data_IF_791898645432
#
_entry.id   IF_791898645432
#
_cell.length_a   1.000
_cell.length_b   1.000
_cell.length_c   1.000
_cell.angle_alpha   90.00
_cell.angle_beta   90.00
_cell.angle_gamma   90.00
#
_symmetry.space_group_name_H-M   'P 1'
#
loop_
_entity.id
_entity.type
_entity.pdbx_description
1 polymer ?
#
# COMPACT_ATOMS: atom_id res chain seq x y z
N UNK A 1 7.44 1.61 -0.63
CA UNK A 1 7.17 0.54 0.50
C UNK A 1 7.92 0.14 1.15
N UNK A 2 9.36 -0.43 0.48
CA UNK A 2 10.48 -0.94 1.51
C UNK A 2 11.40 -0.24 2.30
N UNK A 3 10.82 1.85 2.97
CA UNK A 3 11.07 2.10 3.85
C UNK A 3 10.36 2.13 4.77
N UNK A 4 9.27 1.00 4.93
CA UNK A 4 8.62 0.32 6.41
C UNK A 4 9.59 -0.40 6.93
N UNK A 5 9.69 -0.41 8.14
CA UNK A 5 10.40 -1.21 8.78
C UNK A 5 9.72 -2.93 8.88
N UNK A 6 8.41 -3.22 8.47
CA UNK A 6 8.27 -4.17 8.87
C UNK A 6 6.99 -4.63 7.63
N UNK A 7 7.64 -4.15 6.44
CA UNK A 7 7.05 -5.00 5.48
C UNK A 7 8.43 -5.89 5.03
N UNK A 8 8.29 -6.82 4.41
CA UNK A 8 8.75 -7.85 4.04
C UNK A 8 8.91 -7.70 2.61
N UNK A 9 7.76 -7.61 1.73
CA UNK A 9 7.74 -6.62 0.28
C UNK A 9 6.29 -6.22 0.29
N UNK A 10 6.63 -5.59 -0.94
CA UNK A 10 5.35 -4.84 -1.43
C UNK A 10 5.49 -4.58 -2.92
N UNK A 11 4.74 -4.34 -3.65
CA UNK A 11 4.88 -4.00 -4.74
C UNK A 11 3.20 -3.19 -5.01
N UNK A 12 3.11 -2.20 -6.32
CA UNK A 12 2.07 -0.95 -6.31
C UNK A 12 1.38 -1.43 -7.71
N UNK A 13 0.19 -1.42 -8.04
CA UNK A 13 -0.75 -1.46 -9.04
C UNK A 13 -1.64 -1.08 -9.73
N UNK A 14 -1.83 -0.53 -10.93
CA UNK A 14 -2.95 -0.03 -11.08
C UNK A 14 -3.84 -1.23 -11.38
N UNK A 15 -5.19 -0.97 -10.58
CA UNK A 15 -6.17 -1.95 -10.87
C UNK A 15 -7.65 -1.06 -10.87
N UNK A 16 -8.38 -1.56 -11.84
CA UNK A 16 -10.09 -1.29 -11.98
C UNK A 16 -11.05 -1.19 -10.50
N UNK A 17 -11.39 -0.22 -10.22
CA UNK A 17 -12.80 -0.66 -8.94
C UNK A 17 -14.17 -0.60 -9.40
N UNK A 18 -15.08 -1.41 -8.63
CA UNK A 18 -16.23 -1.12 -8.76
C UNK A 18 -16.36 -0.06 -9.83
N UNK A 19 -16.32 0.84 -9.77
CA UNK A 19 -16.49 1.88 -11.18
C UNK A 19 -15.94 1.75 -12.44
N UNK A 20 -14.98 1.09 -12.20
CA UNK A 20 -14.31 0.59 -13.82
C UNK A 20 -13.34 1.60 -13.92
N UNK A 21 -13.05 2.80 -12.69
CA UNK A 21 -12.26 3.11 -12.77
C UNK A 21 -10.55 3.21 -12.04
N UNK A 22 -9.61 3.23 -12.98
CA UNK A 22 -8.18 2.99 -12.77
C UNK A 22 -7.80 3.48 -11.24
N UNK A 23 -7.18 3.36 -9.72
CA UNK A 23 -6.87 3.06 -9.10
C UNK A 23 -5.69 2.62 -8.94
N UNK A 24 -4.71 3.29 -8.21
CA UNK A 24 -3.50 2.55 -7.33
C UNK A 24 -3.85 1.78 -6.63
N UNK A 25 -3.22 0.34 -6.22
CA UNK A 25 -3.59 -0.53 -4.54
C UNK A 25 -2.45 -1.15 -4.68
N UNK A 26 -1.74 -0.65 -3.65
CA UNK A 26 -0.86 -1.73 -2.81
C UNK A 26 -1.17 -3.04 -2.41
N UNK A 27 -0.11 -3.72 -2.83
CA UNK A 27 -0.03 -5.29 -2.20
C UNK A 27 1.26 -5.49 -1.57
N UNK A 28 1.02 -5.99 0.27
CA UNK A 28 2.13 -6.00 0.60
C UNK A 28 2.31 -7.20 1.39
N UNK A 29 3.14 -7.92 2.02
CA UNK A 29 3.41 -8.83 2.77
C UNK A 29 3.67 -8.43 4.25
N UNK A 30 3.76 -8.23 5.62
CA UNK A 30 4.46 -7.96 6.54
C UNK A 30 4.04 -9.05 7.72
N UNK A 31 4.34 -9.18 8.91
CA UNK A 31 4.57 -9.89 9.98
C UNK A 31 2.95 -9.08 10.82
N UNK A 32 2.41 -10.13 11.32
CA UNK A 32 0.57 -9.76 11.94
C UNK A 32 0.77 -8.96 12.92
N UNK A 33 2.11 -8.98 13.51
CA UNK A 33 2.31 -7.97 14.91
C UNK A 33 1.62 -6.65 14.96
N UNK A 34 1.94 -5.77 13.40
CA UNK A 34 1.47 -4.17 13.42
C UNK A 34 1.06 -4.19 12.23
N UNK A 35 -0.48 -3.14 12.28
CA UNK A 35 -1.46 -2.76 11.49
C UNK A 35 -1.09 -0.89 11.41
N UNK A 36 0.08 -1.14 10.71
CA UNK A 36 0.79 0.04 10.27
C UNK A 36 -0.23 1.69 9.75
N UNK A 37 -0.60 2.58 9.89
CA UNK A 37 -0.96 3.64 9.17
C UNK A 37 -0.41 3.85 7.80
N UNK A 38 0.34 2.79 6.75
CA UNK A 38 1.15 2.67 5.81
C UNK A 38 0.61 4.12 4.85
N UNK A 39 -0.46 4.94 4.76
CA UNK A 39 -0.66 5.69 4.07
C UNK A 39 -0.34 7.12 5.28
N UNK A 40 -0.30 7.25 6.16
CA UNK A 40 0.57 8.36 6.91
C UNK A 40 1.83 8.13 6.71
N UNK A 41 2.09 7.43 6.64
CA UNK A 41 3.94 6.73 6.47
C UNK A 41 4.27 7.24 5.11
N UNK A 42 3.51 7.01 3.70
CA UNK A 42 3.97 7.47 2.94
C UNK A 42 3.63 8.77 2.71
N UNK A 43 2.16 9.60 2.94
CA UNK A 43 2.21 11.02 3.09
C UNK A 43 3.34 12.03 3.43
N UNK A 44 4.31 11.28 4.55
CA UNK A 44 5.39 11.73 4.81
C UNK A 44 6.73 12.07 3.72
N UNK A 45 6.58 11.57 2.42
CA UNK A 45 7.78 11.65 1.35
C UNK A 45 7.28 11.16 -0.11
N UNK A 46 5.99 11.18 -0.01
CA UNK A 46 5.44 10.85 -1.64
C UNK A 46 4.18 12.14 -1.39
N UNK A 47 3.92 12.83 -2.81
CA UNK A 47 2.89 13.48 -3.11
C UNK A 47 1.34 12.56 -2.71
N UNK A 48 0.19 13.24 -2.81
CA UNK A 48 -1.13 12.90 -2.22
C UNK A 48 -1.47 11.65 -3.75
N UNK A 49 -1.34 11.79 -4.93
CA UNK A 49 -1.51 11.13 -5.78
C UNK A 49 -1.07 10.14 -6.02
N UNK A 50 0.72 9.94 -5.32
CA UNK A 50 1.70 8.63 -5.59
C UNK A 50 0.86 7.57 -4.73
N UNK A 51 -0.12 8.32 -3.46
CA UNK A 51 -0.70 7.20 -2.60
C UNK A 51 -1.69 6.58 -2.44
N UNK A 52 -1.45 5.12 -2.33
CA UNK A 52 -2.39 3.82 -3.26
C UNK A 52 -4.06 4.54 -2.45
N UNK A 53 -4.91 4.55 -2.97
CA UNK A 53 -5.87 4.64 -2.32
C UNK A 53 -6.60 2.91 -2.16
N UNK A 54 -5.91 2.11 -2.18
CA UNK A 54 -6.38 0.50 -1.23
C UNK A 54 -4.90 -0.04 -0.86
N UNK A 55 -5.22 -0.65 -0.30
CA UNK A 55 -3.96 -1.75 0.63
C UNK A 55 -4.33 -2.61 0.79
N UNK A 56 -3.81 -3.62 0.28
CA UNK A 56 -4.52 -5.10 0.12
C UNK A 56 -2.92 -5.75 1.00
N UNK A 57 -2.99 -6.24 2.14
CA UNK A 57 -2.40 -7.08 2.95
C UNK A 57 -2.38 -8.55 2.28
N UNK A 58 -1.08 -9.09 1.90
CA UNK A 58 -0.90 -10.30 1.64
C UNK A 58 -0.62 -11.52 2.37
N UNK A 59 -1.40 -13.01 2.92
CA UNK A 59 -0.61 -13.75 3.49
C UNK A 59 0.53 -13.78 3.21
N UNK A 60 1.48 -14.63 3.87
CA UNK A 60 2.82 -15.13 3.76
C UNK A 60 2.89 -16.30 3.90
#
# INVERSE_FOLDING_TARGET
MKKYPHILDGAVSIVKNEADSDILCAFYVMDEKYLPDLKLFMKSYLPNYMIPSEFIKLDS
#
